data_IF_929748783372
#
_entry.id   IF_929748783372
#
_cell.length_a   1.000
_cell.length_b   1.000
_cell.length_c   1.000
_cell.angle_alpha   90.00
_cell.angle_beta   90.00
_cell.angle_gamma   90.00
#
_symmetry.space_group_name_H-M   'P 1'
#
loop_
_entity.id
_entity.type
_entity.pdbx_description
1 polymer ?
#
# COMPACT_ATOMS: atom_id res chain seq x y z
N UNK A 1 -21.62 -2.29 -43.10
CA UNK A 1 -22.58 -1.36 -42.91
C UNK A 1 -22.94 -2.55 -41.96
N UNK A 2 -24.38 -1.78 -41.06
CA UNK A 2 -25.10 -2.99 -40.51
C UNK A 2 -25.86 -3.42 -41.82
N UNK A 3 -25.53 -4.74 -41.98
CA UNK A 3 -27.12 -5.76 -42.64
C UNK A 3 -28.24 -5.80 -42.09
N UNK A 4 -29.23 -5.75 -42.75
CA UNK A 4 -30.52 -6.48 -42.90
C UNK A 4 -30.32 -7.50 -42.06
N UNK A 5 -29.70 -8.70 -42.43
CA UNK A 5 -29.62 -10.28 -41.52
C UNK A 5 -29.11 -9.54 -40.17
N UNK A 6 -27.90 -8.98 -39.35
CA UNK A 6 -27.78 -8.45 -38.17
C UNK A 6 -28.82 -7.91 -37.77
N UNK A 7 -29.44 -7.16 -38.63
CA UNK A 7 -30.83 -6.32 -37.98
C UNK A 7 -32.23 -7.44 -37.11
N UNK A 8 -32.23 -8.47 -38.40
CA UNK A 8 -32.90 -9.15 -38.42
C UNK A 8 -32.73 -9.97 -36.86
N UNK A 9 -31.43 -10.56 -36.74
CA UNK A 9 -30.98 -11.46 -35.61
C UNK A 9 -31.42 -10.48 -34.27
N UNK A 10 -30.92 -8.84 -34.52
CA UNK A 10 -31.24 -8.27 -33.48
C UNK A 10 -33.02 -8.24 -32.60
N UNK A 11 -33.54 -7.98 -33.80
CA UNK A 11 -35.65 -7.63 -33.75
C UNK A 11 -35.72 -9.22 -33.24
N UNK A 12 -35.18 -10.73 -34.06
CA UNK A 12 -35.79 -11.96 -33.28
C UNK A 12 -35.19 -12.11 -31.86
N UNK A 13 -34.07 -11.36 -30.67
CA UNK A 13 -33.61 -11.43 -30.00
C UNK A 13 -34.67 -10.56 -28.91
N UNK A 14 -34.93 -9.70 -29.57
CA UNK A 14 -35.99 -8.71 -29.34
C UNK A 14 -37.17 -9.09 -28.68
N UNK A 15 -37.88 -9.84 -29.84
CA UNK A 15 -39.61 -10.36 -29.99
C UNK A 15 -39.58 -11.49 -29.12
N UNK A 16 -38.24 -12.20 -29.29
CA UNK A 16 -38.62 -13.63 -28.52
C UNK A 16 -38.26 -13.19 -26.99
N UNK A 17 -37.45 -11.93 -26.50
CA UNK A 17 -36.72 -11.39 -25.36
C UNK A 17 -35.66 -12.70 -24.56
N UNK A 18 -35.41 -13.46 -26.07
CA UNK A 18 -34.02 -13.75 -25.24
C UNK A 18 -32.83 -12.98 -24.79
N UNK A 19 -32.01 -14.20 -23.97
CA UNK A 19 -30.62 -13.13 -23.06
C UNK A 19 -29.42 -13.28 -23.58
N UNK A 20 -29.43 -13.95 -24.36
CA UNK A 20 -27.93 -13.56 -25.26
C UNK A 20 -28.34 -13.40 -26.78
N UNK A 21 -27.13 -12.68 -27.15
CA UNK A 21 -27.04 -12.21 -28.61
C UNK A 21 -25.93 -12.81 -28.78
N UNK A 22 -25.73 -12.96 -30.27
CA UNK A 22 -24.41 -13.54 -30.47
C UNK A 22 -23.85 -12.98 -32.28
N UNK A 23 -23.49 -11.87 -32.08
CA UNK A 23 -23.25 -11.49 -33.77
C UNK A 23 -21.30 -11.41 -33.81
N UNK A 24 -21.29 -12.74 -33.16
CA UNK A 24 -19.53 -13.16 -33.58
C UNK A 24 -19.28 -13.55 -34.55
N UNK A 25 -18.31 -13.38 -35.36
CA UNK A 25 -17.73 -14.00 -36.56
C UNK A 25 -16.78 -15.63 -36.52
N UNK A 26 -16.89 -16.21 -36.70
CA UNK A 26 -16.04 -17.46 -36.83
C UNK A 26 -15.80 -17.75 -38.39
N UNK A 27 -14.44 -17.67 -38.51
CA UNK A 27 -14.44 -17.75 -39.90
C UNK A 27 -14.37 -19.07 -41.01
N UNK A 28 -15.27 -20.09 -40.50
CA UNK A 28 -15.61 -21.09 -41.14
C UNK A 28 -16.48 -21.66 -42.01
N UNK A 29 -17.37 -20.62 -42.04
CA UNK A 29 -18.99 -21.22 -42.87
C UNK A 29 -19.47 -19.84 -43.86
N UNK A 30 -19.18 -18.58 -44.28
CA UNK A 30 -19.75 -18.10 -45.02
C UNK A 30 -18.99 -17.11 -46.15
N UNK A 31 -18.91 -17.03 -46.98
CA UNK A 31 -18.43 -16.48 -47.96
C UNK A 31 -18.53 -14.73 -48.02
N UNK A 32 -19.45 -14.08 -47.21
CA UNK A 32 -19.97 -13.01 -47.48
C UNK A 32 -19.26 -12.24 -46.35
N UNK A 33 -18.14 -11.36 -46.03
CA UNK A 33 -17.50 -10.64 -45.79
C UNK A 33 -18.13 -9.13 -45.54
N UNK A 34 -18.80 -9.28 -44.67
CA UNK A 34 -19.61 -7.97 -43.79
C UNK A 34 -19.52 -8.40 -41.96
N UNK A 35 -17.93 -8.05 -41.58
CA UNK A 35 -17.82 -7.73 -39.86
C UNK A 35 -18.34 -6.17 -39.78
N UNK A 36 -18.66 -6.07 -38.13
CA UNK A 36 -18.98 -5.12 -37.51
C UNK A 36 -17.90 -4.25 -37.59
N UNK A 37 -18.09 -2.77 -37.67
CA UNK A 37 -16.92 -1.93 -37.70
C UNK A 37 -17.47 -1.01 -36.66
N UNK A 38 -18.72 -1.20 -36.07
CA UNK A 38 -19.26 -0.15 -34.64
C UNK A 38 -20.05 -1.14 -34.32
N UNK A 39 -20.72 -1.45 -32.84
CA UNK A 39 -22.12 -1.71 -32.34
C UNK A 39 -22.96 -1.27 -33.00
N UNK A 40 -23.65 -2.08 -33.33
CA UNK A 40 -25.50 -1.43 -33.77
C UNK A 40 -26.45 -0.72 -32.44
N UNK A 41 -26.85 0.03 -32.73
CA UNK A 41 -26.91 1.18 -31.58
C UNK A 41 -28.62 0.60 -31.15
N UNK A 42 -29.28 -0.27 -31.78
CA UNK A 42 -30.31 -0.89 -30.98
C UNK A 42 -29.98 -2.48 -30.23
N UNK A 43 -28.38 -2.44 -29.64
CA UNK A 43 -28.10 -3.31 -28.99
C UNK A 43 -28.22 -3.02 -27.70
N UNK A 44 -28.08 -1.70 -27.31
CA UNK A 44 -27.99 -1.03 -26.25
C UNK A 44 -29.49 -1.29 -25.30
N UNK A 45 -30.30 -1.30 -26.79
CA UNK A 45 -32.08 -1.04 -26.46
C UNK A 45 -32.33 -2.69 -25.42
N UNK A 46 -31.46 -3.27 -25.56
CA UNK A 46 -31.66 -4.86 -25.11
C UNK A 46 -31.36 -5.17 -23.19
N UNK A 47 -31.66 -4.16 -23.02
CA UNK A 47 -31.42 -4.18 -20.92
C UNK A 47 -31.43 -5.30 -20.08
N UNK A 48 -32.32 -6.41 -20.95
CA UNK A 48 -32.18 -7.48 -20.17
C UNK A 48 -30.97 -8.53 -20.33
N UNK A 49 -30.24 -8.25 -21.37
CA UNK A 49 -29.20 -9.36 -22.11
C UNK A 49 -28.18 -9.90 -21.24
N UNK A 50 -28.15 -10.37 -20.92
CA UNK A 50 -27.15 -11.73 -20.18
C UNK A 50 -26.06 -12.24 -20.91
N UNK A 51 -25.83 -12.43 -21.88
CA UNK A 51 -24.72 -12.45 -22.64
C UNK A 51 -24.84 -11.78 -24.40
N UNK A 52 -23.62 -11.43 -24.32
CA UNK A 52 -23.53 -10.66 -25.54
C UNK A 52 -21.79 -11.42 -26.46
N UNK A 53 -21.85 -11.81 -27.67
CA UNK A 53 -20.79 -11.94 -28.64
C UNK A 53 -20.88 -11.03 -29.53
N UNK A 54 -19.39 -10.53 -29.64
CA UNK A 54 -19.17 -9.56 -30.93
C UNK A 54 -18.09 -9.96 -31.54
N UNK A 55 -17.54 -11.28 -31.05
CA UNK A 55 -16.23 -11.31 -31.45
C UNK A 55 -15.57 -11.43 -33.02
N UNK A 56 -14.63 -11.80 -33.37
CA UNK A 56 -14.06 -11.69 -34.99
C UNK A 56 -14.75 -10.47 -35.56
N UNK A 57 -15.27 -9.56 -35.46
CA UNK A 57 -15.10 -8.20 -35.84
C UNK A 57 -14.22 -7.39 -36.30
N UNK A 58 -14.27 -5.77 -36.61
CA UNK A 58 -13.75 -4.90 -36.91
C UNK A 58 -14.04 -3.85 -35.90
N UNK A 59 -14.24 -4.13 -34.88
CA UNK A 59 -14.31 -3.29 -33.83
C UNK A 59 -13.27 -2.27 -33.50
N UNK A 60 -13.34 -0.89 -33.53
CA UNK A 60 -12.79 0.03 -32.89
C UNK A 60 -12.71 0.44 -31.95
N UNK A 61 -13.60 0.64 -31.30
CA UNK A 61 -14.18 1.18 -29.84
C UNK A 61 -15.17 0.56 -28.85
N UNK A 62 -15.33 0.73 -27.86
CA UNK A 62 -16.23 0.19 -27.63
C UNK A 62 -17.05 1.78 -26.83
N UNK A 63 -18.57 1.71 -27.30
CA UNK A 63 -19.05 3.41 -27.00
C UNK A 63 -19.54 2.80 -25.70
N UNK A 64 -19.99 4.20 -25.10
CA UNK A 64 -20.34 4.54 -23.22
C UNK A 64 -21.66 3.77 -23.22
N UNK A 65 -22.36 3.53 -24.68
CA UNK A 65 -23.79 3.20 -24.08
C UNK A 65 -23.92 1.66 -24.18
N UNK A 66 -22.45 0.94 -24.07
CA UNK A 66 -22.56 -0.32 -23.42
C UNK A 66 -23.21 -0.66 -22.27
N UNK A 67 -22.98 0.57 -21.52
CA UNK A 67 -23.38 0.29 -19.75
C UNK A 67 -24.92 0.34 -19.54
N UNK A 68 -25.97 0.14 -20.48
CA UNK A 68 -27.16 0.36 -20.68
C UNK A 68 -27.56 -1.74 -20.25
N UNK A 69 -26.41 -2.15 -20.82
CA UNK A 69 -26.26 -3.54 -20.28
C UNK A 69 -26.42 -4.39 -19.20
N UNK A 70 -26.98 -3.45 -17.91
CA UNK A 70 -26.27 -3.63 -16.73
C UNK A 70 -26.64 -5.40 -16.33
N UNK A 71 -27.28 -5.87 -16.90
CA UNK A 71 -27.55 -7.70 -16.58
C UNK A 71 -26.63 -8.50 -17.40
N UNK A 72 -25.35 -7.94 -18.42
CA UNK A 72 -24.28 -8.71 -18.91
C UNK A 72 -23.75 -9.20 -17.68
N UNK A 73 -23.64 -10.90 -17.78
CA UNK A 73 -22.73 -11.46 -17.05
C UNK A 73 -21.65 -12.26 -18.12
N UNK A 74 -21.72 -12.22 -19.40
CA UNK A 74 -20.68 -12.10 -20.48
C UNK A 74 -20.79 -10.88 -21.44
N UNK A 75 -19.43 -11.02 -22.06
CA UNK A 75 -19.32 -10.18 -22.50
C UNK A 75 -18.13 -10.40 -23.77
N UNK A 76 -17.89 -11.03 -24.76
CA UNK A 76 -17.16 -11.21 -25.59
C UNK A 76 -16.55 -9.61 -26.78
N UNK A 77 -15.46 -9.39 -26.78
CA UNK A 77 -15.19 -8.71 -27.90
C UNK A 77 -13.55 -9.23 -28.34
N UNK A 78 -13.36 -10.44 -28.50
CA UNK A 78 -12.40 -11.09 -28.83
C UNK A 78 -11.93 -11.04 -30.79
N UNK A 79 -11.10 -11.29 -30.60
CA UNK A 79 -10.36 -11.19 -32.42
C UNK A 79 -10.99 -9.80 -32.69
N UNK A 80 -11.06 -8.23 -32.24
CA UNK A 80 -11.42 -7.49 -33.13
C UNK A 80 -10.41 -6.43 -33.21
N UNK A 81 -10.38 -5.03 -33.24
CA UNK A 81 -8.97 -4.32 -33.39
C UNK A 81 -9.48 -2.62 -32.61
N UNK A 82 -9.39 -3.48 -30.87
CA UNK A 82 -10.08 -2.65 -29.99
C UNK A 82 -8.41 -2.53 -29.65
N UNK A 83 -8.54 -1.16 -29.61
CA UNK A 83 -7.23 -0.09 -29.16
C UNK A 83 -7.13 0.17 -27.49
N UNK A 84 -8.02 0.54 -27.03
CA UNK A 84 -8.71 0.57 -25.53
C UNK A 84 -9.98 -0.32 -25.11
N UNK A 85 -9.91 -0.24 -23.81
CA UNK A 85 -10.87 -0.71 -23.06
C UNK A 85 -11.57 0.51 -22.57
N UNK A 86 -12.49 0.91 -22.43
CA UNK A 86 -13.28 2.23 -22.08
C UNK A 86 -13.68 1.95 -20.17
N UNK A 87 -13.10 2.84 -19.18
CA UNK A 87 -13.61 2.89 -18.52
C UNK A 87 -14.35 2.71 -17.98
N UNK A 88 -15.66 3.30 -18.70
CA UNK A 88 -17.14 2.91 -18.35
C UNK A 88 -17.37 1.36 -18.23
N UNK A 89 -16.69 0.21 -18.91
CA UNK A 89 -16.80 -1.30 -18.59
C UNK A 89 -17.13 -1.41 -17.36
N UNK A 90 -16.49 -0.62 -16.78
CA UNK A 90 -16.42 -1.07 -15.30
C UNK A 90 -17.79 -0.93 -14.14
N UNK A 91 -18.87 -0.36 -15.00
CA UNK A 91 -20.29 0.03 -14.83
C UNK A 91 -20.98 -1.28 -15.00
N UNK A 92 -20.37 -2.55 -15.22
CA UNK A 92 -20.97 -3.76 -15.77
C UNK A 92 -20.74 -4.79 -14.97
N UNK A 93 -20.81 -4.40 -13.33
CA UNK A 93 -20.52 -4.96 -12.20
C UNK A 93 -21.21 -6.19 -12.26
N UNK A 94 -21.79 -7.27 -12.71
CA UNK A 94 -22.48 -8.12 -13.11
C UNK A 94 -21.53 -9.47 -14.03
N UNK A 95 -20.43 -8.74 -14.77
CA UNK A 95 -19.43 -9.60 -15.36
C UNK A 95 -19.06 -10.84 -15.04
N UNK A 96 -19.29 -12.15 -15.22
CA UNK A 96 -18.41 -12.83 -14.36
C UNK A 96 -17.22 -13.00 -15.86
N UNK A 97 -17.35 -13.05 -16.93
CA UNK A 97 -16.59 -13.07 -18.21
C UNK A 97 -16.55 -12.02 -19.14
N UNK A 98 -15.34 -11.57 -19.08
CA UNK A 98 -14.65 -10.69 -20.17
C UNK A 98 -14.00 -11.33 -21.32
N UNK A 99 -13.98 -11.51 -22.77
CA UNK A 99 -13.57 -11.80 -23.70
C UNK A 99 -12.71 -10.60 -24.69
N UNK A 100 -11.24 -10.30 -24.09
CA UNK A 100 -10.64 -8.98 -25.44
C UNK A 100 -9.35 -9.59 -25.94
N UNK A 101 -9.39 -11.06 -25.95
CA UNK A 101 -8.11 -11.31 -27.13
C UNK A 101 -7.94 -11.21 -28.41
N UNK A 102 -7.00 -11.45 -28.79
CA UNK A 102 -6.74 -11.37 -30.18
C UNK A 102 -7.42 -9.69 -30.30
N UNK A 103 -6.92 -8.61 -29.99
CA UNK A 103 -7.22 -7.37 -30.10
C UNK A 103 -5.75 -6.30 -30.24
N UNK A 104 -5.86 -5.01 -30.41
CA UNK A 104 -4.77 -4.04 -30.30
C UNK A 104 -4.58 -3.15 -29.10
N UNK A 105 -5.19 -3.48 -27.62
CA UNK A 105 -5.07 -3.08 -26.76
C UNK A 105 -3.48 -2.66 -26.22
N UNK A 106 -3.18 -1.96 -25.80
CA UNK A 106 -1.79 -1.25 -25.15
C UNK A 106 -1.79 -1.27 -23.66
N UNK A 107 -2.91 -0.82 -23.28
CA UNK A 107 -3.17 -1.14 -21.73
C UNK A 107 -4.86 -1.37 -21.40
N UNK A 108 -4.84 -1.89 -19.66
CA UNK A 108 -5.93 -2.31 -19.38
C UNK A 108 -6.25 -1.07 -18.03
N UNK A 109 -7.40 -0.57 -18.35
CA UNK A 109 -7.36 1.19 -17.04
C UNK A 109 -7.60 -0.17 -15.83
N UNK A 110 -7.82 0.61 -14.49
CA UNK A 110 -7.25 0.35 -13.54
C UNK A 110 -8.76 0.16 -12.80
N UNK A 111 -9.98 0.76 -13.63
CA UNK A 111 -11.43 0.47 -13.35
C UNK A 111 -12.07 -0.54 -13.42
N UNK A 112 -11.04 -1.27 -14.28
CA UNK A 112 -11.40 -3.20 -14.31
C UNK A 112 -11.50 -3.67 -13.21
N UNK A 113 -10.94 -3.20 -11.83
CA UNK A 113 -10.85 -3.98 -10.76
C UNK A 113 -12.12 -3.84 -9.79
N UNK A 114 -13.33 -3.18 -10.63
CA UNK A 114 -14.66 -2.78 -9.93
C UNK A 114 -15.11 -4.04 -10.44
N UNK A 115 -15.27 -4.79 -11.78
CA UNK A 115 -15.69 -5.66 -11.98
C UNK A 115 -15.32 -7.26 -10.91
N UNK A 116 -15.61 -6.65 -9.70
CA UNK A 116 -15.36 -7.57 -8.72
C UNK A 116 -15.90 -9.56 -8.63
N UNK A 117 -17.24 -9.49 -9.65
CA UNK A 117 -17.89 -10.62 -10.07
C UNK A 117 -16.83 -11.46 -11.00
N UNK A 118 -15.70 -10.89 -11.65
CA UNK A 118 -15.29 -11.29 -13.15
C UNK A 118 -14.38 -12.54 -12.39
N UNK A 119 -14.67 -13.61 -12.92
CA UNK A 119 -14.12 -15.19 -12.76
C UNK A 119 -13.05 -15.64 -13.84
N UNK A 120 -13.46 -14.98 -15.05
CA UNK A 120 -12.66 -14.94 -16.41
C UNK A 120 -12.55 -13.81 -16.92
N UNK A 121 -11.26 -13.13 -17.22
CA UNK A 121 -10.49 -12.76 -17.79
C UNK A 121 -9.80 -12.97 -19.02
N UNK A 122 -9.96 -12.60 -20.27
CA UNK A 122 -9.18 -12.95 -21.70
C UNK A 122 -8.52 -11.98 -22.00
N UNK A 123 -7.09 -11.81 -22.03
CA UNK A 123 -6.64 -10.68 -22.71
C UNK A 123 -5.17 -11.12 -23.65
N UNK A 124 -5.70 -12.54 -24.26
CA UNK A 124 -4.13 -13.20 -24.70
C UNK A 124 -4.45 -12.23 -26.18
N UNK A 125 -2.62 -12.22 -26.96
CA UNK A 125 -2.75 -11.71 -28.37
C UNK A 125 -2.83 -10.10 -27.87
N UNK A 126 -2.36 -9.12 -26.95
CA UNK A 126 -2.73 -7.78 -26.86
C UNK A 126 -1.05 -7.48 -27.07
N UNK A 127 -1.15 -6.01 -27.39
CA UNK A 127 -0.11 -5.24 -27.14
C UNK A 127 0.31 -4.52 -25.71
N UNK A 128 0.27 -5.30 -24.49
CA UNK A 128 -0.14 -4.82 -23.22
C UNK A 128 1.44 -5.33 -22.74
N UNK A 129 2.25 -4.20 -22.44
CA UNK A 129 3.49 -3.81 -22.11
C UNK A 129 3.50 -3.48 -19.99
N UNK A 130 2.34 -3.83 -19.31
CA UNK A 130 1.84 -4.28 -18.25
C UNK A 130 0.05 -4.06 -17.80
N UNK A 131 0.18 -5.48 -16.89
CA UNK A 131 -1.17 -5.51 -16.19
C UNK A 131 -0.94 -4.29 -14.63
N UNK A 132 -2.30 -3.37 -14.40
CA UNK A 132 -2.30 -2.59 -13.30
C UNK A 132 -2.42 -3.12 -11.88
N UNK A 133 -2.09 -2.39 -11.10
CA UNK A 133 -1.51 -3.43 -9.57
C UNK A 133 -3.36 -3.21 -9.51
N UNK A 134 -4.32 -2.37 -9.91
CA UNK A 134 -5.36 -3.23 -9.31
C UNK A 134 -6.03 -4.34 -10.18
N UNK A 135 -5.07 -4.81 -10.76
CA UNK A 135 -5.46 -6.47 -10.95
C UNK A 135 -6.40 -7.42 -9.69
N UNK A 136 -5.45 -7.43 -8.42
CA UNK A 136 -5.17 -7.70 -6.94
C UNK A 136 -6.59 -8.12 -6.80
N UNK A 137 -7.79 -6.53 -7.39
CA UNK A 137 -8.72 -6.59 -6.38
C UNK A 137 -10.04 -7.78 -7.00
N UNK A 138 -9.90 -7.93 -8.12
CA UNK A 138 -10.27 -9.52 -8.79
C UNK A 138 -10.47 -10.73 -8.13
N UNK A 139 -10.79 -10.97 -6.99
CA UNK A 139 -10.31 -12.24 -5.76
C UNK A 139 -11.47 -13.25 -6.17
N UNK A 140 -12.30 -12.89 -7.17
CA UNK A 140 -13.16 -14.18 -8.07
C UNK A 140 -12.46 -14.67 -9.30
N UNK A 141 -11.66 -14.23 -9.80
CA UNK A 141 -10.77 -14.52 -10.90
C UNK A 141 -10.24 -15.93 -10.77
N UNK A 142 -10.71 -17.05 -11.64
CA UNK A 142 -10.52 -18.26 -11.80
C UNK A 142 -9.47 -18.33 -12.96
N UNK A 143 -9.34 -17.85 -14.24
CA UNK A 143 -8.92 -17.87 -15.18
C UNK A 143 -8.41 -16.36 -15.66
N UNK A 144 -7.45 -16.19 -15.80
CA UNK A 144 -6.91 -15.21 -16.39
C UNK A 144 -5.66 -15.25 -17.19
N UNK A 145 -5.87 -14.90 -18.90
CA UNK A 145 -5.27 -15.17 -19.83
C UNK A 145 -4.62 -14.10 -20.50
N UNK A 146 -3.17 -13.82 -20.45
CA UNK A 146 -2.13 -13.10 -20.61
C UNK A 146 -1.27 -13.47 -21.44
N UNK A 147 -1.03 -14.59 -22.33
CA UNK A 147 -0.49 -14.64 -23.62
C UNK A 147 -0.43 -13.82 -24.93
N UNK A 148 0.65 -14.26 -24.96
CA UNK A 148 1.51 -13.16 -26.71
C UNK A 148 1.05 -11.87 -26.34
N UNK A 149 1.83 -11.20 -25.25
CA UNK A 149 1.71 -9.76 -24.89
C UNK A 149 3.06 -9.58 -24.68
N UNK A 150 3.39 -8.18 -24.64
CA UNK A 150 5.10 -7.72 -24.46
C UNK A 150 5.03 -7.36 -22.66
N UNK A 151 4.39 -8.55 -22.20
CA UNK A 151 4.64 -7.97 -20.48
C UNK A 151 6.53 -8.35 -20.36
N UNK A 152 6.96 -7.69 -19.56
CA UNK A 152 8.49 -7.52 -18.84
C UNK A 152 8.30 -8.61 -17.26
N UNK A 153 7.18 -7.97 -17.04
CA UNK A 153 6.83 -8.11 -15.60
C UNK A 153 5.36 -8.26 -15.48
N UNK A 154 4.86 -9.15 -14.08
CA UNK A 154 3.46 -9.09 -13.46
C UNK A 154 3.49 -8.49 -12.22
N UNK A 155 2.43 -7.18 -11.74
CA UNK A 155 2.51 -6.79 -10.60
C UNK A 155 2.46 -7.50 -9.60
N UNK A 156 2.67 -7.28 -8.32
CA UNK A 156 3.13 -8.38 -6.87
C UNK A 156 1.72 -8.57 -6.45
N UNK A 157 0.74 -7.63 -6.40
CA UNK A 157 -0.56 -7.91 -6.67
C UNK A 157 -1.41 -9.11 -7.32
N UNK A 158 -0.99 -9.66 -7.97
CA UNK A 158 -1.35 -11.19 -8.58
C UNK A 158 -1.83 -12.20 -7.65
N UNK A 159 -0.87 -11.78 -6.80
CA UNK A 159 -0.74 -12.93 -5.59
C UNK A 159 -2.06 -12.88 -4.45
N UNK A 160 -2.43 -11.80 -5.11
CA UNK A 160 -4.10 -11.55 -4.13
C UNK A 160 -4.99 -12.01 -4.94
N UNK A 161 -5.02 -13.06 -6.10
CA UNK A 161 -5.86 -13.66 -7.05
C UNK A 161 -5.85 -14.91 -6.41
N UNK A 162 -6.47 -15.33 -5.43
CA UNK A 162 -6.26 -17.20 -4.44
C UNK A 162 -7.26 -17.86 -5.09
N UNK A 163 -8.14 -17.38 -5.26
CA UNK A 163 -8.83 -18.18 -6.37
C UNK A 163 -8.55 -18.55 -7.78
N UNK A 164 -7.76 -18.15 -8.47
CA UNK A 164 -7.04 -18.09 -9.67
C UNK A 164 -6.28 -19.64 -10.03
N UNK A 165 -6.92 -20.36 -11.07
CA UNK A 165 -6.72 -21.62 -11.18
C UNK A 165 -5.44 -21.86 -12.62
N UNK A 166 -5.97 -21.18 -13.17
CA UNK A 166 -5.15 -21.05 -14.89
C UNK A 166 -5.17 -19.47 -14.84
N UNK A 167 -3.25 -19.62 -14.75
CA UNK A 167 -2.77 -18.09 -15.16
C UNK A 167 -1.94 -18.39 -16.89
N UNK A 168 -2.34 -17.82 -17.58
CA UNK A 168 -1.07 -17.90 -19.37
C UNK A 168 -0.40 -16.62 -19.22
N UNK A 169 0.71 -16.53 -19.14
CA UNK A 169 1.79 -15.73 -19.06
C UNK A 169 2.73 -16.28 -20.53
N UNK A 170 2.54 -17.19 -21.44
CA UNK A 170 3.05 -17.42 -22.36
C UNK A 170 3.37 -16.37 -23.59
N UNK A 171 4.50 -16.13 -23.65
CA UNK A 171 4.45 -15.01 -24.22
C UNK A 171 6.14 -14.85 -24.64
N UNK A 172 6.99 -13.61 -24.66
CA UNK A 172 8.56 -13.16 -25.72
C UNK A 172 9.34 -12.95 -24.90
N UNK A 173 8.60 -11.53 -23.38
CA UNK A 173 9.28 -10.78 -22.62
C UNK A 173 9.76 -11.23 -21.35
N UNK A 174 8.76 -11.83 -20.94
CA UNK A 174 8.96 -12.30 -19.19
C UNK A 174 10.04 -12.62 -18.41
N UNK A 175 10.35 -11.53 -17.83
CA UNK A 175 11.78 -12.41 -17.72
C UNK A 175 11.67 -12.37 -15.87
N UNK A 176 11.42 -12.21 -15.21
CA UNK A 176 10.83 -12.71 -13.70
C UNK A 176 9.36 -12.98 -13.95
N UNK A 177 9.04 -13.62 -12.37
CA UNK A 177 7.92 -14.00 -11.62
C UNK A 177 8.05 -12.98 -10.26
N UNK A 178 6.27 -12.34 -10.04
CA UNK A 178 6.55 -11.68 -8.85
C UNK A 178 6.94 -12.97 -7.90
N UNK A 179 6.98 -12.54 -6.60
CA UNK A 179 7.57 -13.40 -5.45
C UNK A 179 6.11 -13.63 -4.76
N UNK A 180 4.87 -12.76 -5.34
CA UNK A 180 3.73 -13.26 -4.03
C UNK A 180 3.21 -14.18 -5.21
N UNK A 181 3.18 -14.61 -6.34
CA UNK A 181 2.81 -15.85 -7.26
C UNK A 181 2.90 -17.15 -6.11
N UNK A 182 3.68 -17.49 -5.78
CA UNK A 182 3.61 -18.41 -4.11
C UNK A 182 2.37 -18.29 -3.17
N UNK A 183 1.70 -17.14 -3.16
CA UNK A 183 0.59 -17.10 -2.63
C UNK A 183 -0.52 -17.84 -3.45
N UNK A 184 -0.49 -17.80 -4.71
CA UNK A 184 -1.75 -18.41 -5.65
C UNK A 184 -1.96 -19.67 -5.53
N UNK A 185 -2.64 -20.59 -4.59
CA UNK A 185 -2.49 -21.24 -3.79
C UNK A 185 -3.38 -22.39 -4.52
N UNK A 186 -4.41 -21.73 -5.43
CA UNK A 186 -5.23 -22.80 -5.94
C UNK A 186 -4.82 -22.98 -7.80
N UNK A 187 -3.65 -22.22 -8.18
CA UNK A 187 -3.40 -22.56 -9.22
C UNK A 187 -2.93 -23.80 -9.64
N UNK A 188 -3.46 -24.23 -10.31
CA UNK A 188 -3.06 -25.79 -11.22
C UNK A 188 -2.38 -25.57 -12.68
N UNK A 189 -2.85 -24.69 -13.44
CA UNK A 189 -1.99 -24.09 -15.19
C UNK A 189 -1.33 -22.39 -15.00
N UNK A 190 0.23 -22.96 -15.25
CA UNK A 190 0.85 -22.07 -15.22
C UNK A 190 1.40 -21.86 -16.80
N UNK A 191 0.98 -21.42 -17.59
CA UNK A 191 1.50 -21.09 -18.76
C UNK A 191 3.10 -20.29 -19.10
N UNK A 192 4.12 -20.05 -19.38
CA UNK A 192 5.21 -19.64 -19.25
C UNK A 192 5.77 -19.83 -20.73
N UNK A 193 5.46 -20.40 -21.07
CA UNK A 193 6.25 -20.64 -23.12
C UNK A 193 6.40 -19.54 -23.51
N UNK A 194 7.76 -19.57 -24.21
CA UNK A 194 8.58 -18.55 -25.09
C UNK A 194 8.98 -17.39 -24.58
N UNK A 195 8.93 -17.41 -22.86
CA UNK A 195 9.66 -16.40 -22.46
C UNK A 195 11.15 -16.29 -21.99
N UNK A 196 11.70 -15.11 -21.95
CA UNK A 196 13.48 -15.77 -21.46
C UNK A 196 13.42 -15.06 -19.89
N UNK A 197 12.29 -15.96 -19.47
CA UNK A 197 12.84 -15.87 -17.32
C UNK A 197 13.94 -16.54 -17.28
N UNK A 198 14.85 -15.12 -16.36
CA UNK A 198 15.93 -15.77 -15.52
C UNK A 198 15.50 -15.91 -14.52
N UNK A 199 14.51 -15.79 -13.57
CA UNK A 199 14.13 -15.68 -12.53
C UNK A 199 12.51 -16.25 -12.18
N UNK A 200 12.47 -17.20 -12.29
CA UNK A 200 12.86 -18.66 -11.84
C UNK A 200 13.35 -19.11 -13.51
N UNK A 201 14.73 -19.56 -13.16
CA UNK A 201 15.00 -19.75 -14.45
C UNK A 201 13.93 -20.98 -15.04
N UNK A 202 14.53 -20.72 -16.71
CA UNK A 202 13.78 -21.68 -17.67
C UNK A 202 13.93 -23.15 -17.38
N UNK A 203 14.44 -23.80 -16.97
CA UNK A 203 14.24 -25.13 -16.26
C UNK A 203 13.80 -25.27 -15.39
N UNK A 204 13.68 -24.55 -13.91
CA UNK A 204 12.54 -24.90 -13.55
C UNK A 204 11.43 -24.93 -13.34
N UNK A 205 11.02 -23.25 -14.11
CA UNK A 205 9.36 -22.68 -14.55
C UNK A 205 8.95 -23.92 -15.58
N UNK A 206 9.75 -24.68 -16.62
CA UNK A 206 9.17 -25.89 -17.25
C UNK A 206 8.93 -26.97 -16.39
N UNK A 207 9.33 -26.77 -15.45
CA UNK A 207 8.74 -28.66 -14.44
C UNK A 207 7.27 -27.76 -13.44
N UNK A 208 6.93 -26.97 -14.07
CA UNK A 208 5.90 -26.16 -13.09
C UNK A 208 5.30 -25.69 -12.17
N UNK A 209 4.15 -24.77 -11.78
CA UNK A 209 3.86 -24.40 -10.55
C UNK A 209 4.48 -24.78 -9.38
N UNK A 210 4.41 -26.38 -9.11
CA UNK A 210 4.80 -27.10 -7.75
C UNK A 210 6.50 -26.40 -7.80
N UNK A 211 7.46 -26.65 -8.49
CA UNK A 211 9.00 -26.79 -8.36
C UNK A 211 9.27 -24.69 -8.54
N UNK A 212 8.18 -24.46 -9.25
CA UNK A 212 8.61 -22.75 -8.88
C UNK A 212 8.03 -21.97 -7.83
N UNK A 213 7.05 -23.22 -6.36
CA UNK A 213 6.73 -22.62 -5.52
C UNK A 213 7.71 -23.19 -4.65
N UNK A 214 8.23 -24.45 -4.83
CA UNK A 214 9.74 -24.34 -4.28
C UNK A 214 10.67 -23.38 -4.31
N UNK A 215 11.03 -23.62 -5.80
CA UNK A 215 12.09 -22.78 -6.45
C UNK A 215 12.08 -21.13 -4.88
N UNK A 216 10.62 -20.46 -5.45
CA UNK A 216 10.55 -18.93 -4.62
C UNK A 216 11.01 -19.41 -3.32
N UNK A 217 10.14 -20.51 -2.26
CA UNK A 217 10.36 -20.70 -1.32
C UNK A 217 11.72 -21.19 -0.80
N UNK A 218 12.16 -21.63 -1.23
CA UNK A 218 14.08 -22.00 -0.81
C UNK A 218 14.19 -20.70 -1.13
N UNK A 219 14.51 -19.79 -2.54
CA UNK A 219 14.73 -18.75 -2.08
C UNK A 219 14.54 -17.34 -1.30
N UNK A 220 13.50 -17.54 -0.98
CA UNK A 220 12.64 -16.82 0.54
C UNK A 220 13.32 -17.22 1.62
N UNK A 221 13.80 -18.70 1.63
CA UNK A 221 14.66 -19.63 2.80
C UNK A 221 15.79 -19.47 2.95
N UNK A 222 16.51 -19.28 1.58
CA UNK A 222 17.81 -18.76 1.90
C UNK A 222 18.31 -17.62 1.78
N UNK A 223 17.49 -16.53 1.54
CA UNK A 223 17.15 -15.47 1.61
C UNK A 223 17.36 -15.18 3.05
N UNK A 224 16.43 -15.98 4.21
CA UNK A 224 16.38 -15.54 5.33
C UNK A 224 17.58 -16.86 6.14
N UNK A 225 17.83 -17.51 5.43
CA UNK A 225 18.87 -18.66 5.99
C UNK A 225 20.31 -18.47 5.95
N UNK A 226 20.05 -17.59 4.74
CA UNK A 226 21.81 -16.67 4.40
C UNK A 226 21.73 -15.79 5.61
N UNK A 227 20.71 -15.34 6.25
CA UNK A 227 20.33 -14.25 7.54
C UNK A 227 21.07 -15.25 8.61
N UNK A 228 21.30 -16.29 8.96
CA UNK A 228 21.00 -17.36 10.38
C UNK A 228 22.25 -18.23 10.04
N UNK A 229 22.68 -18.62 8.71
CA UNK A 229 24.26 -19.59 8.95
C UNK A 229 25.62 -18.31 8.37
N UNK A 230 26.59 -19.16 9.37
CA UNK A 230 28.26 -17.78 9.38
C UNK A 230 28.37 -17.46 7.76
N UNK A 231 28.86 -16.39 7.86
CA UNK A 231 29.29 -15.86 6.72
C UNK A 231 30.60 -16.41 6.41
N UNK A 232 30.81 -16.70 4.91
CA UNK A 232 32.53 -16.46 4.51
C UNK A 232 32.74 -14.88 4.32
N UNK A 233 34.04 -14.27 5.33
CA UNK A 233 34.31 -13.13 5.14
C UNK A 233 34.44 -13.03 3.45
N UNK A 234 34.44 -11.38 2.89
CA UNK A 234 34.90 -10.75 1.94
C UNK A 234 34.16 -10.32 0.90
N UNK A 235 32.97 -9.64 1.26
CA UNK A 235 33.24 -7.95 0.40
C UNK A 235 32.88 -7.04 1.59
N UNK A 236 33.79 -5.95 0.75
CA UNK A 236 34.30 -4.68 1.50
C UNK A 236 32.88 -4.59 2.33
N UNK A 237 32.98 -4.10 3.35
CA UNK A 237 32.24 -2.88 4.30
C UNK A 237 31.81 -1.84 3.58
N UNK A 238 30.78 -1.23 3.32
CA UNK A 238 30.75 0.26 2.86
C UNK A 238 31.39 1.10 3.54
N UNK A 239 31.71 1.84 3.28
CA UNK A 239 32.74 3.10 3.83
C UNK A 239 31.15 4.27 4.21
N UNK A 240 31.11 4.44 5.42
CA UNK A 240 29.93 5.07 6.00
C UNK A 240 30.59 6.36 6.96
N UNK A 241 30.76 7.66 6.24
CA UNK A 241 30.73 9.00 6.62
C UNK A 241 29.49 9.70 6.93
N UNK A 242 29.88 10.36 7.98
CA UNK A 242 29.07 11.57 8.73
C UNK A 242 29.92 12.62 7.68
N UNK A 243 29.23 12.84 6.46
CA UNK A 243 29.61 14.21 6.21
C UNK A 243 28.72 15.71 6.41
N UNK A 244 28.78 16.80 6.28
CA UNK A 244 27.65 17.80 6.64
C UNK A 244 27.32 17.54 5.09
N UNK A 245 25.50 18.21 4.52
CA UNK A 245 25.26 18.23 3.50
C UNK A 245 26.03 19.80 2.95
N UNK A 246 26.23 19.30 1.57
CA UNK A 246 26.76 20.96 0.81
C UNK A 246 26.18 21.71 0.64
N UNK A 247 26.24 22.74 1.32
CA UNK A 247 25.41 24.58 1.34
C UNK A 247 24.56 24.77 0.51
N UNK A 248 24.98 23.95 -1.07
CA UNK A 248 23.82 24.21 -2.19
C UNK A 248 22.57 23.12 -2.21
N UNK A 249 23.06 22.05 -1.71
CA UNK A 249 22.10 21.10 -1.92
C UNK A 249 20.73 21.01 -1.48
N UNK A 250 20.25 20.97 -2.77
CA UNK A 250 18.37 21.02 -2.30
C UNK A 250 17.91 19.71 -1.77
N UNK A 251 17.03 20.17 -0.80
CA UNK A 251 16.75 19.09 -0.13
C UNK A 251 15.23 18.46 -1.28
N UNK A 252 14.86 17.71 -1.81
CA UNK A 252 13.61 17.32 -2.64
C UNK A 252 12.49 17.79 -1.87
N UNK A 253 11.49 18.63 -2.13
CA UNK A 253 10.50 19.13 -0.83
C UNK A 253 9.30 18.36 -1.75
N UNK A 254 8.98 16.99 -1.79
CA UNK A 254 8.43 16.36 -2.41
C UNK A 254 7.14 16.98 -0.93
N UNK A 255 5.91 17.19 -1.71
CA UNK A 255 4.83 17.58 -1.12
C UNK A 255 4.47 16.53 0.47
N UNK A 256 4.10 16.71 1.19
CA UNK A 256 3.44 15.42 2.43
C UNK A 256 2.30 15.62 1.81
N UNK A 257 2.09 14.21 1.06
CA UNK A 257 0.61 13.55 0.57
C UNK A 257 -0.24 13.84 1.23
N UNK A 258 -0.21 13.25 2.81
CA UNK A 258 -0.19 12.76 3.75
C UNK A 258 -0.55 13.69 4.56
N UNK A 259 -2.30 14.93 4.66
CA UNK A 259 -2.42 15.80 5.43
C UNK A 259 -2.57 15.23 6.74
N UNK A 260 -2.47 14.00 7.44
CA UNK A 260 -2.58 13.78 8.81
C UNK A 260 -1.72 13.46 9.31
N UNK A 261 -0.35 13.11 8.81
CA UNK A 261 0.73 12.61 9.40
C UNK A 261 1.34 13.98 10.58
N UNK A 262 1.23 15.34 9.87
CA UNK A 262 1.75 16.55 11.20
C UNK A 262 0.85 16.51 12.60
N UNK A 263 -0.50 15.99 12.09
CA UNK A 263 -1.08 16.19 13.39
C UNK A 263 -0.89 14.83 14.32
N UNK A 264 -0.73 13.53 13.77
CA UNK A 264 -0.02 12.27 14.58
C UNK A 264 1.11 12.80 15.13
N UNK A 265 2.32 13.07 14.66
CA UNK A 265 3.47 13.42 15.16
C UNK A 265 3.71 14.37 16.13
N UNK A 266 2.56 15.64 16.09
CA UNK A 266 2.46 16.67 17.07
C UNK A 266 1.51 16.21 18.21
N UNK A 267 0.63 15.24 18.09
CA UNK A 267 -0.22 14.63 19.16
C UNK A 267 1.01 14.26 19.91
N UNK A 268 1.93 13.44 19.37
CA UNK A 268 2.77 12.28 20.46
C UNK A 268 3.87 13.23 21.03
N UNK A 269 4.34 14.42 20.39
CA UNK A 269 5.46 15.00 20.63
C UNK A 269 4.60 16.12 21.93
N UNK A 270 3.52 16.50 21.77
CA UNK A 270 2.37 17.50 22.57
C UNK A 270 2.57 16.77 24.41
N UNK A 271 2.23 15.22 24.07
CA UNK A 271 1.63 14.42 25.27
C UNK A 271 3.19 14.15 25.70
N UNK A 272 4.99 13.98 25.49
CA UNK A 272 5.77 14.12 26.10
C UNK A 272 6.14 15.37 26.54
N UNK A 273 5.78 16.36 26.06
CA UNK A 273 6.10 17.59 26.68
C UNK A 273 5.18 17.98 27.73
N UNK A 274 3.97 17.61 27.72
CA UNK A 274 2.90 17.86 29.01
C UNK A 274 3.70 17.32 29.91
N UNK A 275 3.57 15.79 29.64
CA UNK A 275 4.25 15.45 30.78
C UNK A 275 5.95 15.71 31.58
N UNK A 276 6.77 16.30 30.82
CA UNK A 276 8.09 16.32 31.01
C UNK A 276 9.60 15.77 30.90
N UNK A 277 8.84 14.70 30.21
CA UNK A 277 9.58 14.09 28.97
C UNK A 277 10.66 14.66 28.27
N UNK A 278 10.42 15.22 27.68
CA UNK A 278 10.72 16.61 26.68
C UNK A 278 12.09 17.44 27.45
N UNK A 279 13.59 16.90 27.22
CA UNK A 279 14.78 18.15 27.43
C UNK A 279 15.34 19.06 26.77
N UNK A 280 15.74 20.49 27.00
CA UNK A 280 16.38 21.37 25.93
C UNK A 280 17.21 20.51 25.04
N UNK A 281 17.88 19.60 25.79
CA UNK A 281 19.26 18.72 24.73
C UNK A 281 18.42 17.85 23.97
N UNK A 282 17.33 17.04 23.96
CA UNK A 282 16.49 16.74 23.12
C UNK A 282 16.63 17.24 21.67
N UNK A 283 16.16 16.49 20.63
CA UNK A 283 15.21 16.09 19.22
C UNK A 283 14.51 15.76 19.12
N UNK A 284 12.81 16.04 19.24
CA UNK A 284 12.20 15.53 18.59
C UNK A 284 11.64 16.52 17.57
N UNK A 285 11.81 15.95 15.92
CA UNK A 285 11.18 16.22 14.90
C UNK A 285 10.46 15.55 13.81
N UNK A 286 9.80 15.83 13.31
CA UNK A 286 8.61 15.63 11.74
C UNK A 286 9.42 16.06 10.79
N UNK A 287 9.50 15.14 9.69
CA UNK A 287 9.86 15.70 8.30
C UNK A 287 11.32 16.71 7.85
N UNK A 288 12.31 16.02 9.10
CA UNK A 288 13.80 16.50 9.03
C UNK A 288 14.43 15.51 8.09
N UNK A 289 15.16 15.78 7.25
CA UNK A 289 16.33 14.79 6.75
C UNK A 289 17.11 14.06 7.54
N UNK A 290 17.12 12.66 7.59
CA UNK A 290 18.28 12.40 8.21
C UNK A 290 19.40 12.04 6.97
N UNK A 291 20.75 11.80 7.07
CA UNK A 291 21.79 11.98 6.31
C UNK A 291 22.68 10.95 6.65
N UNK A 292 23.28 10.32 5.89
CA UNK A 292 24.67 9.35 5.91
C UNK A 292 25.17 9.41 4.31
N UNK A 293 26.40 9.23 4.26
CA UNK A 293 27.56 9.53 3.24
C UNK A 293 27.87 7.65 3.10
N UNK A 294 26.94 7.13 2.07
CA UNK A 294 27.49 5.79 2.16
C UNK A 294 28.03 5.68 0.45
N UNK A 295 29.38 5.27 0.52
CA UNK A 295 30.21 4.68 -0.29
C UNK A 295 30.41 6.36 -1.34
N UNK A 296 30.20 7.27 -0.75
CA UNK A 296 30.96 8.81 -1.31
C UNK A 296 29.17 9.36 -2.11
N UNK A 297 28.10 8.89 -1.50
CA UNK A 297 27.21 8.82 -2.18
C UNK A 297 26.22 9.62 -1.08
N UNK A 298 25.94 10.66 -1.00
CA UNK A 298 24.70 11.17 0.11
C UNK A 298 23.51 10.63 -0.07
N UNK A 299 22.87 10.25 1.15
CA UNK A 299 21.17 9.45 1.30
C UNK A 299 20.90 10.13 2.42
N UNK A 300 19.81 10.90 1.80
CA UNK A 300 18.94 11.46 2.90
C UNK A 300 17.61 10.61 3.08
N UNK A 301 16.43 10.40 4.28
CA UNK A 301 15.64 10.07 4.54
C UNK A 301 14.74 10.45 5.81
N UNK A 302 13.83 10.92 5.44
CA UNK A 302 12.77 12.15 6.16
C UNK A 302 11.56 11.13 7.05
N UNK A 303 11.76 10.20 8.38
CA UNK A 303 10.97 9.94 8.94
C UNK A 303 9.69 11.15 9.39
N UNK A 304 8.56 10.07 9.86
CA UNK A 304 7.23 10.76 10.26
C UNK A 304 7.83 11.83 11.54
N UNK A 305 8.18 10.56 12.28
CA UNK A 305 8.24 11.28 13.45
C UNK A 305 10.12 10.34 13.79
N UNK A 306 11.01 11.16 14.51
CA UNK A 306 12.04 10.18 15.77
C UNK A 306 12.33 11.43 16.54
N UNK A 307 13.25 10.47 17.40
CA UNK A 307 14.03 10.82 18.39
C UNK A 307 15.18 10.65 18.81
N UNK A 308 16.13 11.90 19.16
CA UNK A 308 17.34 11.41 19.45
C UNK A 308 17.57 11.76 20.86
N UNK A 309 18.38 11.65 21.63
CA UNK A 309 18.49 11.61 23.26
C UNK A 309 19.38 13.01 23.57
N UNK A 310 20.33 13.27 22.88
CA UNK A 310 21.05 14.68 22.71
C UNK A 310 21.61 14.99 21.48
N UNK A 311 21.29 16.81 21.15
CA UNK A 311 21.74 17.18 19.85
C UNK A 311 22.70 18.40 20.49
N UNK A 312 23.80 18.61 19.57
CA UNK A 312 24.84 19.86 19.73
C UNK A 312 23.93 21.05 19.64
N UNK A 313 23.96 21.88 21.14
CA UNK A 313 23.57 23.23 20.08
C UNK A 313 23.65 24.02 19.42
N UNK A 314 22.70 24.39 18.66
CA UNK A 314 22.98 25.49 17.74
C UNK A 314 23.37 27.13 17.72
N UNK A 315 24.30 27.86 16.86
CA UNK A 315 24.42 28.86 17.13
C UNK A 315 22.73 29.66 16.89
N UNK A 316 22.91 30.87 17.20
CA UNK A 316 21.19 31.84 17.73
C UNK A 316 21.33 32.51 16.29
N UNK A 317 20.30 31.62 15.74
CA UNK A 317 19.76 32.34 14.08
C UNK A 317 19.61 31.47 12.76
N UNK A 318 20.65 30.41 13.55
CA UNK A 318 20.84 29.05 12.52
C UNK A 318 19.43 27.93 12.87
N UNK A 319 18.64 27.11 11.59
CA UNK A 319 17.47 26.54 12.09
C UNK A 319 18.16 25.27 11.25
N UNK A 320 18.44 24.00 12.37
CA UNK A 320 18.50 22.35 11.47
C UNK A 320 17.16 21.96 10.36
N UNK A 321 18.08 22.22 9.79
CA UNK A 321 17.45 21.60 8.02
C UNK A 321 17.53 19.93 8.01
N UNK A 322 18.35 19.25 8.37
CA UNK A 322 19.01 18.20 8.39
C UNK A 322 19.43 17.58 9.79
N UNK A 323 19.76 16.21 9.79
CA UNK A 323 20.35 15.65 10.95
C UNK A 323 21.49 14.22 10.44
N UNK A 324 22.48 14.26 10.87
CA UNK A 324 23.81 13.62 10.93
C UNK A 324 24.46 13.12 12.23
N UNK A 325 24.26 11.66 12.54
CA UNK A 325 24.88 11.21 13.54
C UNK A 325 26.29 11.77 13.38
N UNK A 326 26.77 12.04 14.82
CA UNK A 326 28.42 12.65 15.19
C UNK A 326 28.54 13.80 14.60
N UNK A 327 27.84 14.42 13.59
CA UNK A 327 27.83 16.31 13.36
C UNK A 327 27.28 16.82 14.52
N UNK A 328 25.72 16.41 14.03
CA UNK A 328 24.42 17.15 14.62
C UNK A 328 24.35 17.02 16.27
N UNK A 329 24.58 15.38 16.84
CA UNK A 329 24.77 15.00 18.62
C UNK A 329 25.03 13.19 18.24
N UNK A 330 24.37 12.95 18.97
CA UNK A 330 23.81 11.40 19.36
C UNK A 330 23.13 10.47 18.02
N UNK A 331 23.47 9.63 18.11
CA UNK A 331 22.69 8.49 17.49
C UNK A 331 20.86 8.47 17.42
N UNK A 332 20.08 8.64 16.71
CA UNK A 332 18.82 8.34 16.74
C UNK A 332 18.49 7.57 17.42
N UNK A 333 17.48 7.28 18.09
CA UNK A 333 17.15 6.60 19.02
C UNK A 333 15.77 5.95 18.99
N UNK A 334 15.19 6.55 18.22
CA UNK A 334 13.56 6.39 17.47
C UNK A 334 12.89 6.15 15.97
N UNK A 335 12.92 5.79 15.13
CA UNK A 335 12.32 6.25 14.27
C UNK A 335 10.70 5.71 14.16
N UNK A 336 9.89 6.35 13.65
CA UNK A 336 8.45 5.99 13.33
C UNK A 336 8.44 6.66 11.41
N UNK A 337 7.41 5.70 11.27
CA UNK A 337 6.50 5.74 9.65
C UNK A 337 5.04 5.35 9.93
N UNK A 338 4.40 6.54 9.42
CA UNK A 338 3.31 6.28 9.50
C UNK A 338 2.22 6.31 8.24
N UNK A 339 1.85 4.60 7.72
CA UNK A 339 1.39 4.01 6.94
C UNK A 339 0.01 4.73 6.22
N UNK A 340 0.42 4.84 4.82
CA UNK A 340 -1.03 5.09 4.18
C UNK A 340 -1.15 3.98 3.10
N UNK A 341 -2.64 4.40 2.71
CA UNK A 341 -2.82 2.94 1.55
C UNK A 341 -2.37 3.66 0.19
N UNK A 342 -1.57 3.89 -0.22
CA UNK A 342 -0.19 4.44 -1.08
C UNK A 342 1.26 4.13 -1.27
N UNK A 343 1.74 4.06 -0.01
CA UNK A 343 2.60 3.13 -0.01
C UNK A 343 3.48 1.97 -0.44
N UNK A 344 3.33 1.73 -1.39
CA UNK A 344 3.76 0.14 -1.49
C UNK A 344 5.61 0.48 -1.71
N UNK A 345 5.66 1.06 -1.73
CA UNK A 345 7.50 1.58 -2.21
C UNK A 345 8.32 1.72 -1.42
N UNK A 346 8.52 2.76 -0.49
CA UNK A 346 8.83 3.67 0.44
C UNK A 346 9.56 2.39 1.88
N UNK A 347 9.15 1.91 1.94
CA UNK A 347 9.39 0.77 3.09
C UNK A 347 10.17 -0.04 2.78
N UNK A 348 10.53 -0.01 1.82
CA UNK A 348 11.79 -0.86 1.29
C UNK A 348 12.88 -1.59 2.00
N UNK A 349 13.01 -3.05 2.15
CA UNK A 349 14.43 -3.29 2.50
C UNK A 349 15.52 -3.43 1.56
N UNK A 350 15.76 -2.49 0.54
CA UNK A 350 16.60 -2.64 -0.96
C UNK A 350 17.97 -1.69 -0.35
N UNK A 351 18.59 -2.87 -0.10
CA UNK A 351 19.90 -2.75 0.27
C UNK A 351 21.14 -2.01 -0.41
N UNK A 352 20.35 -1.36 -2.09
CA UNK A 352 21.45 -0.75 -3.14
C UNK A 352 20.81 0.46 -3.58
N UNK A 353 21.73 1.60 -3.52
CA UNK A 353 20.93 3.27 -3.84
C UNK A 353 19.62 2.97 -5.00
N UNK A 354 18.70 4.07 -4.76
CA UNK A 354 18.19 4.15 -3.36
C UNK A 354 18.03 3.47 -2.24
N UNK A 355 18.39 3.75 -1.32
CA UNK A 355 18.70 2.59 -0.16
C UNK A 355 16.90 2.86 0.28
N UNK A 356 16.21 1.45 0.96
CA UNK A 356 15.13 1.54 1.19
C UNK A 356 14.82 1.97 2.54
N UNK A 357 14.04 2.65 3.34
CA UNK A 357 13.72 3.60 4.39
C UNK A 357 14.13 2.40 5.61
N UNK A 358 13.66 0.96 5.34
CA UNK A 358 13.76 -0.20 6.39
C UNK A 358 15.38 -0.24 6.22
N UNK A 359 15.97 -0.40 5.03
CA UNK A 359 17.33 -0.81 4.83
C UNK A 359 18.80 0.39 6.02
N UNK A 360 17.88 1.58 5.90
CA UNK A 360 18.93 2.71 5.52
C UNK A 360 18.76 2.78 7.95
N UNK A 361 17.78 2.61 8.08
CA UNK A 361 17.35 2.47 9.62
C UNK A 361 18.16 1.33 10.18
N UNK A 362 18.29 0.20 9.30
CA UNK A 362 18.60 -1.00 10.29
C UNK A 362 20.35 -0.75 9.67
N UNK A 363 20.59 -0.72 8.62
CA UNK A 363 21.86 -1.50 8.23
C UNK A 363 22.52 0.26 8.31
N UNK A 364 22.57 1.44 8.22
CA UNK A 364 23.73 2.41 7.94
C UNK A 364 22.93 3.31 9.51
N UNK A 365 22.09 3.54 9.61
CA UNK A 365 22.09 4.61 10.94
C UNK A 365 22.13 3.56 12.32
N UNK A 366 21.51 2.41 12.47
CA UNK A 366 21.58 1.33 13.14
C UNK A 366 20.84 2.17 14.55
N UNK A 367 19.26 2.87 13.96
CA UNK A 367 18.37 3.14 15.21
C UNK A 367 17.82 1.96 16.21
N UNK A 368 17.90 2.22 17.39
CA UNK A 368 17.27 0.97 18.39
C UNK A 368 16.10 0.23 18.07
N UNK A 369 15.48 1.31 17.80
CA UNK A 369 13.67 1.01 17.97
C UNK A 369 13.36 2.05 16.47
N UNK A 370 12.68 0.96 16.00
CA UNK A 370 11.81 1.35 14.68
C UNK A 370 10.27 0.98 14.36
N UNK A 371 9.69 2.10 14.45
CA UNK A 371 7.93 1.73 14.54
C UNK A 371 7.12 1.59 13.21
N UNK A 372 6.16 1.16 12.34
CA UNK A 372 5.21 1.19 11.90
C UNK A 372 3.87 1.21 12.25
N UNK A 373 2.55 2.76 11.62
CA UNK A 373 1.98 2.67 12.26
C UNK A 373 1.03 2.93 11.24
N UNK A 374 -0.29 2.21 11.32
CA UNK A 374 -1.42 1.95 10.10
C UNK A 374 -2.58 2.77 10.87
N UNK A 375 -2.55 4.12 10.66
CA UNK A 375 -4.10 4.73 11.31
C UNK A 375 -5.29 4.35 10.61
N UNK A 376 -5.44 3.75 9.94
CA UNK A 376 -6.68 3.04 9.11
C UNK A 376 -6.82 1.32 9.68
N UNK A 377 -6.26 0.24 9.81
CA UNK A 377 -5.88 -0.28 10.17
C UNK A 377 -5.76 -0.88 11.63
N UNK A 378 -5.45 0.17 12.62
CA UNK A 378 -5.28 -0.27 13.69
C UNK A 378 -3.87 -1.23 14.23
N UNK A 379 -3.12 -1.16 13.10
CA UNK A 379 -1.74 -1.98 13.04
C UNK A 379 -0.47 -1.02 13.91
N UNK A 380 -0.35 -1.83 15.03
CA UNK A 380 1.49 -1.40 15.40
C UNK A 380 2.48 -2.12 15.57
N UNK A 381 3.19 -1.79 14.82
CA UNK A 381 4.65 -2.95 14.85
C UNK A 381 5.44 -2.10 15.64
N UNK A 382 6.43 -2.84 16.51
CA UNK A 382 7.47 -2.25 16.90
C UNK A 382 8.58 -3.11 17.12
N UNK A 383 9.63 -2.61 15.88
CA UNK A 383 10.89 -3.39 16.36
C UNK A 383 12.33 -3.02 17.05
N UNK A 384 12.84 -4.00 17.59
CA UNK A 384 14.07 -3.31 18.12
C UNK A 384 15.25 -3.79 17.34
N UNK A 385 16.51 -3.19 17.17
CA UNK A 385 17.78 -3.53 16.70
C UNK A 385 18.55 -4.35 18.02
N UNK A 386 18.60 -5.86 17.11
CA UNK A 386 19.61 -6.59 17.85
C UNK A 386 20.31 -7.47 16.97
N UNK A 387 21.42 -7.04 17.69
CA UNK A 387 22.48 -8.11 16.78
C UNK A 387 22.48 -7.09 15.36
N UNK A 388 22.42 -6.13 15.20
CA UNK A 388 22.13 -5.27 13.92
C UNK A 388 20.89 -5.35 12.95
N UNK A 389 20.41 -6.20 13.77
CA UNK A 389 19.13 -6.73 12.39
C UNK A 389 17.63 -6.37 13.76
N UNK A 390 17.17 -6.14 13.11
CA UNK A 390 15.53 -5.42 14.09
C UNK A 390 14.65 -7.10 13.84
N UNK A 391 14.03 -6.87 15.14
CA UNK A 391 13.17 -8.30 15.61
C UNK A 391 11.78 -7.38 15.87
N UNK A 392 10.98 -7.97 15.77
CA UNK A 392 9.62 -7.77 16.09
C UNK A 392 9.46 -8.11 16.98
N UNK A 393 8.79 -6.95 18.05
CA UNK A 393 8.64 -6.82 19.61
C UNK A 393 7.16 -7.05 19.88
N UNK A 394 6.40 -8.46 20.84
CA UNK A 394 4.75 -8.47 20.39
C UNK A 394 4.35 -6.96 21.59
N UNK A 395 3.09 -6.49 21.48
CA UNK A 395 2.13 -6.27 22.33
C UNK A 395 2.29 -6.97 23.65
N UNK A 396 1.87 -6.10 24.60
CA UNK A 396 0.92 -6.92 25.98
C UNK A 396 -0.16 -7.08 25.73
N UNK A 397 -1.16 -7.68 26.85
CA UNK A 397 -2.72 -8.26 26.81
C UNK A 397 -3.34 -6.74 26.47
N UNK A 398 -2.62 -5.42 26.24
CA UNK A 398 -3.45 -4.66 26.40
C UNK A 398 -3.29 -3.77 25.10
N UNK A 399 -2.52 -4.26 24.19
CA UNK A 399 -1.98 -4.02 22.69
C UNK A 399 -1.20 -2.66 23.03
N UNK A 400 -0.08 -2.68 23.87
CA UNK A 400 0.90 -1.88 24.30
C UNK A 400 2.35 -2.66 23.89
N UNK A 401 3.24 -1.77 23.40
CA UNK A 401 4.59 -2.08 23.15
C UNK A 401 5.46 -1.21 23.96
N UNK A 402 6.15 -1.48 24.71
CA UNK A 402 7.56 -0.90 25.50
C UNK A 402 8.44 -0.36 24.74
N UNK A 403 8.96 0.76 24.88
CA UNK A 403 9.82 1.54 24.26
C UNK A 403 10.93 2.29 25.32
N UNK A 404 11.97 2.09 25.28
CA UNK A 404 12.53 1.02 26.15
C UNK A 404 13.75 2.77 26.17
N UNK A 405 13.90 3.58 24.87
CA UNK A 405 14.74 4.48 25.41
C UNK A 405 13.70 5.80 25.68
N UNK A 406 12.67 5.66 25.61
CA UNK A 406 11.64 6.71 26.53
C UNK A 406 11.31 6.46 28.10
N UNK A 407 11.44 5.06 27.99
CA UNK A 407 10.79 4.38 29.34
C UNK A 407 8.80 4.27 29.33
N UNK A 408 8.36 4.53 28.58
CA UNK A 408 7.01 4.21 28.06
C UNK A 408 6.70 3.04 27.10
N UNK A 409 5.35 2.85 27.26
CA UNK A 409 4.66 2.23 26.70
C UNK A 409 3.79 2.93 25.25
N UNK A 410 3.90 2.83 24.35
CA UNK A 410 3.30 3.05 23.19
C UNK A 410 1.91 2.06 22.49
N UNK A 411 0.57 2.76 22.49
CA UNK A 411 -0.21 1.88 21.89
C UNK A 411 -1.12 2.74 21.11
N UNK A 412 -2.40 1.98 20.66
CA UNK A 412 -3.13 3.17 19.78
C UNK A 412 -4.41 2.85 21.09
N UNK A 413 -4.89 4.39 20.91
CA UNK A 413 -6.68 4.85 21.12
C UNK A 413 -7.18 5.37 20.42
N UNK A 414 -8.37 5.12 20.20
CA UNK A 414 -9.83 5.48 19.17
C UNK A 414 -10.27 6.26 19.37
N UNK A 415 -10.31 7.64 19.27
CA UNK A 415 -10.83 8.95 19.72
C UNK A 415 -10.86 9.80 18.94
N UNK A 416 -11.41 11.25 19.38
CA UNK A 416 -11.26 12.39 18.53
C UNK A 416 -10.34 13.20 19.39
N UNK A 417 -9.89 14.14 18.56
CA UNK A 417 -8.88 14.72 18.61
C UNK A 417 -8.74 16.08 17.56
N UNK A 418 -8.49 17.54 18.01
CA UNK A 418 -8.54 18.26 16.67
C UNK A 418 -9.65 17.96 15.92
N UNK A 419 -10.91 18.36 16.12
CA UNK A 419 -12.03 17.55 15.04
C UNK A 419 -11.71 16.46 14.25
N UNK A 420 -10.75 15.58 14.83
CA UNK A 420 -10.57 14.41 13.71
C UNK A 420 -11.14 12.99 14.45
N UNK A 421 -11.84 12.37 13.80
CA UNK A 421 -11.82 10.85 15.06
C UNK A 421 -10.87 9.93 14.04
N UNK A 422 -9.98 9.10 14.65
CA UNK A 422 -9.32 8.44 14.19
C UNK A 422 -8.34 7.49 15.15
N UNK A 423 -7.60 6.21 14.67
CA UNK A 423 -6.64 6.23 15.54
C UNK A 423 -5.33 6.62 16.10
N UNK A 424 -5.05 7.21 17.08
CA UNK A 424 -4.15 8.02 18.06
C UNK A 424 -3.50 7.10 18.33
N UNK A 425 -1.98 7.51 18.28
CA UNK A 425 -0.71 6.93 19.11
C UNK A 425 -0.44 7.50 20.53
N UNK A 426 -0.42 6.92 21.45
CA UNK A 426 -0.41 7.38 23.02
C UNK A 426 0.71 6.90 23.59
N UNK A 427 0.95 7.60 24.62
CA UNK A 427 1.90 7.21 25.85
C UNK A 427 1.49 6.69 26.97
N UNK A 428 1.82 5.60 27.46
CA UNK A 428 1.37 5.05 29.04
C UNK A 428 2.86 4.79 29.69
N UNK A 429 2.92 5.54 30.78
CA UNK A 429 4.12 4.90 31.72
C UNK A 429 3.96 3.80 32.39
N UNK A 430 5.34 3.66 32.83
CA UNK A 430 5.61 2.13 33.55
C UNK A 430 4.33 1.96 34.65
N UNK A 431 3.68 3.02 34.99
CA UNK A 431 2.47 2.32 35.69
C UNK A 431 1.40 2.25 35.42
N UNK A 432 1.00 2.09 34.15
CA UNK A 432 -0.03 1.99 32.86
C UNK A 432 -0.57 3.13 33.09
N UNK A 433 0.02 4.69 33.57
CA UNK A 433 -1.11 5.52 33.41
C UNK A 433 -0.86 6.05 31.95
N UNK A 434 -1.82 6.57 31.62
CA UNK A 434 -1.92 7.35 30.54
C UNK A 434 -1.35 9.10 30.32
N UNK A 435 -0.29 9.58 29.60
CA UNK A 435 0.23 10.44 29.21
C UNK A 435 -0.82 11.21 28.48
N UNK A 436 -1.26 12.01 29.26
CA UNK A 436 -2.53 13.06 29.28
C UNK A 436 -1.86 14.40 27.93
N UNK A 437 -2.74 14.69 26.73
CA UNK A 437 -2.15 15.89 25.98
C UNK A 437 -2.59 17.53 27.08
N UNK A 438 -1.44 18.31 26.74
CA UNK A 438 -1.62 19.73 27.12
C UNK A 438 -2.94 20.49 27.44
N UNK A 439 -4.18 20.24 26.29
CA UNK A 439 -4.82 20.18 26.49
C UNK A 439 -6.40 19.51 27.94
N UNK A 440 -6.06 18.15 27.58
CA UNK A 440 -6.12 17.13 28.64
C UNK A 440 -5.76 17.44 30.02
N UNK A 441 -4.54 17.67 30.37
CA UNK A 441 -4.04 18.11 31.34
C UNK A 441 -4.56 19.69 32.23
N UNK A 442 -4.86 20.23 31.07
CA UNK A 442 -5.83 21.91 31.58
C UNK A 442 -6.77 21.39 32.37
N UNK A 443 -7.75 20.72 30.95
CA UNK A 443 -8.73 20.39 31.62
C UNK A 443 -8.95 19.96 32.99
N UNK A 444 -7.89 18.73 33.16
CA UNK A 444 -7.77 17.88 34.61
C UNK A 444 -7.45 19.01 35.64
N UNK A 445 -6.72 19.57 35.46
CA UNK A 445 -6.20 20.60 36.39
C UNK A 445 -7.43 21.89 37.15
N UNK A 446 -8.30 22.12 35.84
CA UNK A 446 -9.37 23.24 35.88
C UNK A 446 -10.31 22.49 37.17
N UNK A 447 -10.39 21.22 37.07
CA UNK A 447 -11.57 20.34 37.49
C UNK A 447 -10.96 20.25 38.96
N UNK A 448 -9.71 19.65 39.36
CA UNK A 448 -8.85 19.69 40.63
C UNK A 448 -9.23 21.15 41.42
N UNK A 449 -8.83 22.37 40.61
CA UNK A 449 -9.00 23.63 41.51
C UNK A 449 -10.50 23.45 41.61
N UNK A 450 -11.52 23.79 40.80
CA UNK A 450 -13.01 23.45 41.17
C UNK A 450 -13.23 22.91 42.34
N UNK A 451 -13.07 21.38 42.32
CA UNK A 451 -13.15 20.36 43.64
C UNK A 451 -12.38 21.06 44.90
N UNK A 452 -11.48 21.51 44.98
CA UNK A 452 -10.76 22.17 45.64
C UNK A 452 -11.36 23.26 46.28
N UNK A 453 -11.83 24.30 45.39
CA UNK A 453 -12.39 25.43 46.02
C UNK A 453 -13.67 25.26 46.44
N UNK A 454 -14.58 23.62 45.99
CA UNK A 454 -16.25 23.62 46.74
C UNK A 454 -15.23 22.93 47.96
N UNK A 455 -14.06 22.30 47.92
CA UNK A 455 -14.10 21.34 49.32
C UNK A 455 -14.10 22.46 50.66
N UNK A 456 -13.39 23.65 49.79
CA UNK A 456 -12.23 24.97 50.55
C UNK A 456 -13.58 26.12 51.54
N UNK A 457 -14.56 26.11 50.40
CA UNK A 457 -16.13 26.36 50.84
C UNK A 457 -16.98 25.87 51.59
N UNK A 458 -17.23 24.48 51.44
CA UNK A 458 -18.07 23.76 52.41
C UNK A 458 -16.88 23.74 53.79
N UNK A 459 -15.31 22.93 54.18
CA UNK A 459 -14.93 23.98 55.23
C UNK A 459 -15.31 25.02 56.12
N UNK A 460 -15.15 25.95 54.90
CA UNK A 460 -15.20 27.57 56.03
C UNK A 460 -16.80 27.46 56.56
N UNK A 461 -17.76 26.97 56.00
CA UNK A 461 -19.20 27.29 56.24
C UNK A 461 -19.17 26.29 57.34
N UNK A 462 -18.68 25.23 57.26
CA UNK A 462 -18.67 24.23 58.46
C UNK A 462 -17.92 24.73 59.61
N UNK A 463 -16.97 25.90 59.66
CA UNK A 463 -16.06 26.51 60.57
C UNK A 463 -16.95 27.94 61.21
N UNK A 464 -17.70 27.97 60.17
CA UNK A 464 -18.67 29.31 60.05
C UNK A 464 -19.85 28.48 61.21
N UNK A 465 -20.16 27.54 61.18
CA UNK A 465 -21.05 27.35 61.61
C UNK A 465 -20.51 27.39 63.38
N UNK A 466 -19.56 26.70 63.42
CA UNK A 466 -18.46 26.64 64.85
C UNK A 466 -18.12 27.61 65.53
N UNK A 467 -18.36 28.88 64.91
CA UNK A 467 -18.75 30.45 65.31
C UNK A 467 -16.73 30.87 65.13
N UNK A 468 -15.81 29.67 64.30
CA UNK A 468 -14.82 30.41 63.76
C UNK A 468 -14.87 31.28 63.26
N UNK A 469 -14.35 32.46 62.78
CA UNK A 469 -14.37 33.02 61.01
C UNK A 469 -12.39 32.45 60.33
N UNK A 470 -12.84 31.85 59.98
CA UNK A 470 -11.39 31.95 58.51
C UNK A 470 -11.10 32.67 57.66
N UNK A 471 -11.53 34.02 57.62
CA UNK A 471 -11.07 35.32 56.94
C UNK A 471 -10.17 36.32 57.90
N UNK A 472 -9.65 35.95 59.22
CA UNK A 472 -9.52 36.45 60.43
C UNK A 472 -7.78 36.34 60.27
N UNK A 473 -6.74 37.31 59.56
CA UNK A 473 -5.43 37.04 60.02
C UNK A 473 -5.18 36.50 61.72
N UNK A 474 -4.32 35.91 61.52
CA UNK A 474 -3.37 35.85 63.30
C UNK A 474 -3.10 36.90 63.77
#
# INVERSE_FOLDING_TARGET
MITDEIREIIQEVKQQRLTELDLGFNSYDTPYEENLTEIPAEVFDLTWLEKLNLSGNKLTSVPKSITRLTNLSTLDLSNNRLTSVPESISRLTNLSTLGLGSNELTSVPESISRLTNLSQLNLWDNQLTSVPESIGSLTNLSTLELSYNQLTSVPESIGSLTNLSTLDLSGYQLTSLPESIIRLTNLSHLGLQGNPLEDPPIEIAEQGINVIREYLRQKQALRVNKMVLEAPDIKAKPIITWEPLPEDFVLPDDPVENVQQPALAAALTDALGAAGYIQPEMLIASNLGLVATVNKNTVVKAPDWFYVPQVHPLPQGLIRRSYSPNIDGANIAIVMEFLSEADGGELSIRSTPPYGKFHFYERILQVPTYVTYDPYDRSLEVRYLQDGRYVLHPANDQGRVWIPQLELYLGIWSGGRLQQTMNWLRWWDNSGNLLLWSSEEAIQERQRADQEHQRAERLAAKLRELGIDPDLPD
#
